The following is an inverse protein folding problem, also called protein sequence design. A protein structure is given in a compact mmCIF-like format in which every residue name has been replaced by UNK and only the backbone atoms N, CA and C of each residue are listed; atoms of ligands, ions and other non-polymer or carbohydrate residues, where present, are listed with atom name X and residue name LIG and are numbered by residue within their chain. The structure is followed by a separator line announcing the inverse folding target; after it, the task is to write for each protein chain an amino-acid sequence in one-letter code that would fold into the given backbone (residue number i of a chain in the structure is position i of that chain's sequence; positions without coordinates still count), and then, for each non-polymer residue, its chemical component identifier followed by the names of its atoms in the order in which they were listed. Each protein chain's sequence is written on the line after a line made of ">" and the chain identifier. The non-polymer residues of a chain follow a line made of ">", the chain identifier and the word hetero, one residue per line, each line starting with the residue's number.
data_IF_461081627988
#
_entry.id   IF_461081627988
#
_cell.length_a   1.000
_cell.length_b   1.000
_cell.length_c   1.000
_cell.angle_alpha   90.00
_cell.angle_beta   90.00
_cell.angle_gamma   90.00
#
_symmetry.space_group_name_H-M   'P 1'
#
loop_
_entity.id
_entity.type
_entity.pdbx_description
1 polymer ?
#
# COMPACT_ATOMS: atom_id res chain seq x y z
N UNK A 1 1.87 2.63 -8.06
CA UNK A 1 1.63 1.94 -6.62
C UNK A 1 1.18 2.65 -5.54
N UNK A 2 1.77 3.36 -5.15
CA UNK A 2 1.96 4.39 -3.72
C UNK A 2 0.12 5.17 -3.76
N UNK A 3 -0.27 5.95 -5.48
CA UNK A 3 -1.54 6.06 -5.47
C UNK A 3 -2.86 5.14 -5.60
N UNK A 4 -2.29 3.94 -6.42
CA UNK A 4 -3.09 2.77 -6.76
C UNK A 4 -3.53 2.44 -4.82
N UNK A 5 -2.51 2.20 -3.67
CA UNK A 5 -2.35 1.93 -2.64
C UNK A 5 -3.77 2.79 -1.79
N UNK A 6 -3.61 4.13 -2.23
CA UNK A 6 -4.40 5.13 -1.36
C UNK A 6 -6.00 5.01 -2.58
N UNK A 7 -5.81 4.48 -3.90
CA UNK A 7 -7.35 4.72 -4.16
C UNK A 7 -7.90 3.09 -4.07
N UNK A 8 -7.10 2.60 -2.98
CA UNK A 8 -8.27 0.85 -2.45
C UNK A 8 -8.23 0.35 -3.54
N UNK A 9 -7.08 0.45 -4.83
CA UNK A 9 -7.25 -0.80 -6.13
C UNK A 9 -6.10 -1.83 -5.43
N UNK A 10 -6.96 -3.11 -5.22
CA UNK A 10 -6.11 -4.31 -5.55
C UNK A 10 -5.05 -4.96 -6.43
N UNK A 11 -6.10 -5.05 -7.57
CA UNK A 11 -5.44 -5.62 -8.62
C UNK A 11 -4.54 -4.58 -9.03
N UNK A 12 -4.46 -3.38 -8.92
CA UNK A 12 -3.84 -2.60 -9.65
C UNK A 12 -2.02 -2.42 -8.78
N UNK A 13 -2.55 -2.49 -7.30
CA UNK A 13 -1.35 -2.13 -6.41
C UNK A 13 -0.58 -3.71 -6.55
N UNK A 14 -1.04 -5.05 -6.53
CA UNK A 14 -0.98 -6.39 -6.40
C UNK A 14 -0.06 -6.22 -7.85
N UNK A 15 -0.54 -5.74 -8.99
CA UNK A 15 0.08 -6.08 -10.35
C UNK A 15 2.09 -5.04 -10.28
N UNK A 16 1.94 -4.00 -9.62
CA UNK A 16 2.92 -3.35 -9.42
C UNK A 16 3.80 -3.84 -8.04
N UNK A 17 3.51 -4.72 -7.34
CA UNK A 17 4.40 -5.48 -6.23
C UNK A 17 4.23 -4.87 -5.25
N UNK A 18 2.83 -5.10 -4.32
CA UNK A 18 2.42 -4.60 -3.05
C UNK A 18 2.81 -5.97 -2.80
N UNK A 19 2.72 -7.06 -2.88
CA UNK A 19 2.88 -8.10 -1.98
C UNK A 19 3.93 -8.82 -1.75
N UNK A 20 5.39 -7.75 -2.34
CA UNK A 20 6.86 -7.79 -1.11
C UNK A 20 7.00 -6.88 -0.43
N UNK A 21 6.16 -6.17 -0.21
CA UNK A 21 6.48 -5.12 0.53
C UNK A 21 5.61 -5.40 2.31
N UNK A 22 7.04 -4.70 3.00
CA UNK A 22 6.15 -4.52 4.11
C UNK A 22 5.75 -2.98 4.93
N UNK A 23 5.34 -2.87 5.49
CA UNK A 23 5.00 -1.61 6.16
C UNK A 23 6.33 -0.54 6.51
N UNK A 24 7.43 -1.38 7.17
CA UNK A 24 9.15 -0.32 7.36
C UNK A 24 9.36 -0.23 5.58
N UNK A 25 9.17 -0.71 4.65
CA UNK A 25 9.45 -0.49 3.21
C UNK A 25 8.64 1.20 2.88
N UNK A 26 7.48 1.01 3.36
CA UNK A 26 7.04 2.53 3.06
C UNK A 26 7.29 3.45 4.01
N UNK A 27 7.88 3.74 5.29
CA UNK A 27 7.96 4.41 6.10
C UNK A 27 8.92 5.71 5.67
N UNK A 28 9.34 5.54 5.27
CA UNK A 28 10.28 6.92 3.76
C UNK A 28 9.51 7.37 3.33
N UNK A 29 8.86 6.49 2.48
CA UNK A 29 7.65 7.44 1.43
C UNK A 29 6.86 7.65 2.33
N UNK A 30 6.03 7.88 3.32
CA UNK A 30 5.29 8.35 4.86
C UNK A 30 6.46 9.49 5.27
N UNK A 31 7.24 9.53 5.43
CA UNK A 31 8.26 10.47 5.98
C UNK A 31 8.51 11.99 5.28
N UNK A 32 8.33 11.38 4.06
CA UNK A 32 8.84 12.46 2.76
C UNK A 32 7.26 13.19 1.92
N UNK A 33 6.21 12.35 2.59
CA UNK A 33 5.18 12.78 1.79
C UNK A 33 4.72 14.33 2.14
N UNK A 34 4.23 15.09 1.29
CA UNK A 34 3.57 16.40 1.84
C UNK A 34 2.81 16.07 2.07
N UNK A 35 1.72 15.39 1.84
CA UNK A 35 0.59 15.74 2.30
C UNK A 35 0.14 14.34 3.80
N UNK A 36 1.28 14.15 4.11
CA UNK A 36 1.28 13.35 5.47
C UNK A 36 0.35 11.70 5.90
N UNK A 37 -0.21 11.44 4.22
CA UNK A 37 -0.56 10.29 4.29
C UNK A 37 0.49 8.94 4.79
N UNK A 38 -0.35 8.22 5.68
CA UNK A 38 0.25 6.50 6.35
C UNK A 38 0.19 5.66 5.24
N UNK A 39 1.41 5.26 4.70
CA UNK A 39 0.80 4.11 4.01
C UNK A 39 1.07 2.75 4.46
N UNK A 40 1.92 3.22 5.73
CA UNK A 40 1.99 1.64 6.16
C UNK A 40 0.86 0.78 6.19
N UNK A 41 -0.51 0.96 7.23
CA UNK A 41 -1.53 1.06 7.55
C UNK A 41 -2.48 0.84 6.12
N UNK A 42 -2.19 1.93 5.23
CA UNK A 42 -3.41 1.26 3.83
C UNK A 42 -2.61 0.45 2.63
N UNK A 43 -1.11 0.07 3.07
CA UNK A 43 -0.68 -1.46 2.78
C UNK A 43 -1.37 -2.48 3.58
N UNK A 44 -1.19 -2.85 4.50
CA UNK A 44 -2.26 -3.55 5.40
C UNK A 44 -3.54 -3.77 4.75
N UNK A 45 -4.26 -2.60 4.87
CA UNK A 45 -5.52 -2.81 4.41
C UNK A 45 -5.53 -3.50 3.20
N UNK A 46 -4.66 -3.06 2.45
CA UNK A 46 -4.97 -3.57 0.81
C UNK A 46 -4.52 -5.65 0.69
N UNK A 47 -3.60 -5.16 1.26
CA UNK A 47 -2.85 -6.71 1.78
C UNK A 47 -3.98 -7.56 2.26
N UNK A 48 -4.47 -7.29 3.21
CA UNK A 48 -6.17 -7.99 4.04
C UNK A 48 -6.87 -7.90 2.89
N UNK A 49 -7.31 -7.11 2.14
CA UNK A 49 -8.20 -7.31 1.81
C UNK A 49 -7.92 -8.56 0.23
N UNK A 50 -6.70 -8.41 -0.40
CA UNK A 50 -6.31 -9.59 -1.43
C UNK A 50 -6.18 -10.58 -0.86
N UNK A 51 -5.66 -10.99 0.10
CA UNK A 51 -5.76 -12.36 1.04
C UNK A 51 -7.68 -12.57 1.30
N UNK A 52 -8.55 -11.88 1.71
CA UNK A 52 -10.09 -12.13 1.85
C UNK A 52 -10.54 -12.61 0.33
N UNK A 53 -10.07 -11.76 -0.86
CA UNK A 53 -10.73 -11.86 -2.07
C UNK A 53 -10.31 -12.88 -3.22
N UNK A 54 -8.90 -13.69 -2.82
CA UNK A 54 -8.63 -14.62 -3.44
C UNK A 54 -8.94 -16.15 -2.77
#
# INVERSE_FOLDING_TARGET
>A
MLRDLLAGDTDSAAALGCLELDEEDLALCTFVCPGKYEYGPVLRDILTKIEQEG
#
